data_IF_365998479435
#
_entry.id   IF_365998479435
#
_cell.length_a   1.000
_cell.length_b   1.000
_cell.length_c   1.000
_cell.angle_alpha   90.00
_cell.angle_beta   90.00
_cell.angle_gamma   90.00
#
_symmetry.space_group_name_H-M   'P 1'
#
loop_
_entity.id
_entity.type
_entity.pdbx_description
1 polymer ?
#
# COMPACT_ATOMS: atom_id res chain seq x y z
N UNK A 1 -17.73 -13.79 -8.84
CA UNK A 1 -17.06 -12.92 -7.88
C UNK A 1 -15.55 -12.59 -9.34
N UNK A 2 -15.53 -11.45 -9.35
CA UNK A 2 -14.86 -10.94 -10.26
C UNK A 2 -13.64 -11.34 -9.97
N UNK A 3 -12.04 -11.97 -11.09
CA UNK A 3 -11.22 -12.55 -11.10
C UNK A 3 -10.29 -11.23 -10.32
N UNK A 4 -9.31 -11.42 -9.26
CA UNK A 4 -8.31 -10.38 -9.13
C UNK A 4 -7.18 -9.62 -10.12
N UNK A 5 -7.08 -8.33 -10.11
CA UNK A 5 -6.25 -7.95 -10.50
C UNK A 5 -4.97 -8.09 -10.31
N UNK A 6 -4.77 -8.28 -8.76
CA UNK A 6 -3.26 -8.69 -8.59
C UNK A 6 -3.64 -10.00 -7.73
N UNK A 7 -2.62 -11.17 -7.77
CA UNK A 7 -2.79 -12.19 -6.89
C UNK A 7 -1.19 -12.66 -7.20
N UNK A 8 -0.90 -13.35 -5.83
CA UNK A 8 0.67 -13.28 -5.58
C UNK A 8 0.01 -14.92 -4.40
N UNK A 9 0.59 -15.66 -4.64
CA UNK A 9 0.69 -17.52 -4.04
C UNK A 9 1.85 -17.44 -3.79
N UNK A 10 1.99 -17.81 -2.78
CA UNK A 10 3.43 -18.40 -1.75
C UNK A 10 4.42 -17.68 -2.56
N UNK A 11 4.36 -16.76 -2.39
CA UNK A 11 5.52 -15.36 -2.52
C UNK A 11 6.49 -15.77 -1.81
N UNK A 12 7.24 -15.96 -2.02
CA UNK A 12 9.01 -15.54 -0.76
C UNK A 12 10.19 -15.10 -1.69
N UNK A 13 10.92 -14.48 -0.74
CA UNK A 13 11.82 -13.48 -1.06
C UNK A 13 13.21 -13.51 0.17
N UNK A 14 14.30 -13.70 -0.11
CA UNK A 14 15.35 -13.79 0.35
C UNK A 14 16.38 -12.97 0.29
N UNK A 15 17.27 -12.29 1.53
CA UNK A 15 18.46 -11.37 1.17
C UNK A 15 19.56 -11.86 2.07
N UNK A 16 20.48 -12.96 1.68
CA UNK A 16 21.35 -13.77 2.51
C UNK A 16 20.25 -14.59 2.96
N UNK A 17 20.70 -14.72 4.59
CA UNK A 17 19.80 -15.73 5.54
C UNK A 17 18.65 -14.59 6.00
N UNK A 18 18.42 -13.70 5.70
CA UNK A 18 17.20 -12.73 5.90
C UNK A 18 15.73 -12.79 5.16
N UNK A 19 15.05 -13.93 5.80
CA UNK A 19 13.67 -13.70 4.92
C UNK A 19 12.65 -12.49 5.27
N UNK A 20 12.34 -11.77 3.94
CA UNK A 20 11.58 -10.70 3.88
C UNK A 20 10.20 -11.01 3.14
N UNK A 21 10.05 -12.04 2.56
CA UNK A 21 8.70 -12.66 2.41
C UNK A 21 8.66 -13.73 2.18
N UNK A 22 7.47 -14.66 2.99
CA UNK A 22 7.83 -15.54 3.71
C UNK A 22 6.52 -16.62 3.15
N UNK A 23 6.33 -17.24 1.68
CA UNK A 23 5.10 -18.11 1.52
C UNK A 23 3.84 -17.09 2.00
N UNK A 24 3.94 -16.03 1.06
CA UNK A 24 2.84 -14.69 1.00
C UNK A 24 1.85 -15.21 0.05
N UNK A 25 0.54 -14.89 0.49
CA UNK A 25 -0.78 -14.94 -0.29
C UNK A 25 -1.07 -13.33 -0.42
N UNK A 26 -1.43 -12.84 -1.42
CA UNK A 26 -2.11 -11.54 -1.05
C UNK A 26 -3.08 -11.07 -2.89
N UNK A 27 -4.40 -10.84 -2.38
CA UNK A 27 -4.77 -10.64 -3.76
C UNK A 27 -5.35 -9.08 -3.56
N UNK A 28 -5.72 -8.13 -4.97
CA UNK A 28 -6.04 -7.05 -4.75
C UNK A 28 -7.33 -7.20 -6.12
N UNK A 29 -8.20 -6.75 -5.49
CA UNK A 29 -9.67 -6.89 -6.78
C UNK A 29 -9.44 -5.55 -7.79
N UNK A 30 -9.80 -5.10 -8.88
CA UNK A 30 -10.02 -4.66 -9.77
C UNK A 30 -11.27 -3.25 -8.98
N UNK A 31 -10.33 -1.90 -8.74
CA UNK A 31 -10.96 -0.76 -8.61
C UNK A 31 -10.91 -0.27 -7.05
N UNK A 32 -9.71 -1.71 -6.72
CA UNK A 32 -9.85 -1.60 -4.78
C UNK A 32 -8.56 -0.30 -4.83
N UNK A 33 -8.80 0.55 -3.67
CA UNK A 33 -7.64 0.86 -3.64
C UNK A 33 -7.42 0.80 -1.92
N UNK A 34 -5.54 0.34 -2.38
CA UNK A 34 -5.31 -0.57 -0.86
C UNK A 34 -4.19 0.39 -0.38
N UNK A 35 -3.96 0.60 0.75
CA UNK A 35 -2.92 0.81 1.70
C UNK A 35 -2.49 -0.29 2.24
N UNK A 36 -0.62 -0.26 1.70
CA UNK A 36 -0.13 -1.41 2.31
C UNK A 36 0.65 -0.74 3.52
N UNK A 37 0.08 -1.50 4.66
CA UNK A 37 0.95 -0.99 5.77
C UNK A 37 1.96 -2.25 6.01
N UNK A 38 3.00 -1.25 7.33
CA UNK A 38 4.08 -2.17 7.68
C UNK A 38 5.14 -1.28 8.69
N UNK A 39 6.29 -1.56 9.59
CA UNK A 39 6.96 -0.98 9.87
C UNK A 39 8.81 -0.84 9.05
N UNK A 40 8.86 0.41 8.86
CA UNK A 40 10.06 -0.02 8.71
C UNK A 40 11.29 -1.30 8.58
N UNK A 41 11.30 -1.65 6.82
CA UNK A 41 12.08 -2.93 6.53
C UNK A 41 11.27 -4.21 7.03
N UNK A 42 10.10 -3.62 7.12
CA UNK A 42 8.80 -5.09 7.10
C UNK A 42 8.85 -5.86 5.39
N UNK A 43 9.71 -4.97 4.28
CA UNK A 43 9.38 -5.81 3.21
C UNK A 43 8.44 -4.72 2.20
N UNK A 44 7.43 -3.99 2.24
CA UNK A 44 7.08 -3.35 1.85
C UNK A 44 7.01 -3.27 0.27
N UNK A 45 8.08 -2.27 -0.26
CA UNK A 45 9.10 -2.07 -1.22
C UNK A 45 9.42 -3.54 -2.28
N UNK A 46 9.96 -4.07 -1.33
CA UNK A 46 10.14 -5.58 -1.61
C UNK A 46 9.06 -6.07 -2.43
N UNK A 47 7.92 -6.70 -1.52
CA UNK A 47 6.83 -7.17 -1.82
C UNK A 47 6.32 -6.22 -3.14
N UNK A 48 6.27 -4.99 -3.08
CA UNK A 48 6.13 -4.20 -4.87
C UNK A 48 6.82 -4.25 -5.49
N UNK A 49 8.12 -4.54 -5.71
CA UNK A 49 9.20 -4.96 -6.38
C UNK A 49 8.62 -5.74 -7.31
N UNK A 50 8.78 -7.45 -6.11
CA UNK A 50 8.50 -8.12 -6.26
C UNK A 50 7.08 -8.86 -7.53
N UNK A 51 6.15 -8.04 -6.96
CA UNK A 51 4.57 -7.45 -7.53
C UNK A 51 4.95 -7.27 -9.05
N UNK A 52 6.31 -6.27 -9.30
CA UNK A 52 6.14 -5.74 -10.22
C UNK A 52 7.35 -6.25 -11.66
N UNK A 53 7.63 -7.44 -11.09
CA UNK A 53 8.44 -8.42 -11.71
C UNK A 53 10.24 -7.66 -11.88
N UNK A 54 10.05 -6.11 -11.16
CA UNK A 54 11.58 -5.56 -10.95
C UNK A 54 12.69 -6.36 -9.84
N UNK A 55 12.11 -7.56 -8.79
CA UNK A 55 12.84 -8.12 -8.51
C UNK A 55 12.11 -9.95 -8.16
N UNK A 56 13.36 -10.76 -8.79
CA UNK A 56 13.10 -12.04 -8.92
C UNK A 56 12.69 -12.62 -7.51
N UNK A 57 11.80 -13.54 -7.58
CA UNK A 57 10.74 -14.28 -6.62
C UNK A 57 12.13 -15.35 -6.40
N UNK A 58 12.27 -15.89 -4.63
CA UNK A 58 12.77 -16.98 -4.83
C UNK A 58 11.79 -18.17 -4.47
N UNK A 59 10.74 -18.03 -4.14
CA UNK A 59 9.54 -19.07 -4.93
C UNK A 59 7.85 -18.33 -4.70
N UNK A 60 7.25 -19.13 -5.64
CA UNK A 60 5.72 -18.56 -5.61
C UNK A 60 5.83 -17.86 -6.59
N UNK A 61 4.47 -17.64 -7.06
CA UNK A 61 4.08 -17.00 -8.15
C UNK A 61 3.43 -15.88 -8.43
N UNK A 62 3.73 -14.74 -9.12
CA UNK A 62 3.27 -13.47 -9.16
C UNK A 62 1.99 -13.48 -10.54
N UNK A 63 0.50 -13.16 -10.44
CA UNK A 63 -0.31 -12.78 -11.83
C UNK A 63 -0.68 -11.29 -11.62
N UNK A 64 -0.90 -10.77 -12.75
CA UNK A 64 -1.36 -9.35 -13.28
C UNK A 64 -2.15 -9.27 -14.09
N UNK A 65 -3.32 -8.61 -14.24
CA UNK A 65 -4.27 -8.57 -15.33
C UNK A 65 -4.60 -10.21 -15.74
N UNK A 66 -4.13 -11.93 -14.81
CA UNK A 66 -4.32 -12.67 -15.55
C UNK A 66 -3.18 -13.13 -16.15
N UNK A 67 -2.03 -12.49 -16.18
CA UNK A 67 -0.65 -13.08 -16.85
C UNK A 67 0.31 -12.80 -15.91
N UNK A 68 0.93 -13.92 -15.73
CA UNK A 68 2.24 -14.07 -15.61
C UNK A 68 3.24 -12.94 -15.28
N UNK A 69 3.52 -12.30 -14.15
CA UNK A 69 4.41 -11.16 -14.06
C UNK A 69 5.51 -11.47 -13.87
N UNK A 70 6.30 -12.38 -14.36
CA UNK A 70 7.47 -12.58 -14.94
C UNK A 70 7.57 -12.75 -16.07
N UNK A 71 6.62 -12.38 -16.96
CA UNK A 71 6.31 -12.22 -18.71
C UNK A 71 5.09 -11.48 -19.33
N UNK A 72 4.64 -10.09 -18.27
CA UNK A 72 3.56 -9.60 -18.88
C UNK A 72 4.03 -9.13 -20.15
N UNK A 73 2.95 -8.98 -21.15
CA UNK A 73 2.85 -8.54 -22.35
C UNK A 73 2.99 -7.14 -22.64
N UNK A 74 3.49 -6.33 -23.60
CA UNK A 74 3.61 -5.17 -23.55
C UNK A 74 2.35 -4.27 -23.49
N UNK A 75 1.50 -4.84 -23.57
CA UNK A 75 0.01 -4.49 -23.43
C UNK A 75 -0.55 -4.11 -21.59
N UNK A 76 0.30 -5.29 -21.31
CA UNK A 76 -0.34 -5.36 -19.46
C UNK A 76 0.97 -4.34 -18.55
N UNK A 77 1.87 -4.18 -19.35
CA UNK A 77 2.80 -3.25 -18.44
C UNK A 77 2.50 -1.67 -19.53
N UNK A 78 1.71 -0.96 -20.50
CA UNK A 78 1.55 -0.42 -20.83
C UNK A 78 0.43 0.31 -19.97
N UNK A 79 -0.18 -0.54 -18.91
CA UNK A 79 -1.21 -0.30 -18.09
C UNK A 79 -1.01 -0.13 -16.56
N UNK A 80 0.64 -0.08 -16.08
CA UNK A 80 0.73 0.28 -14.65
C UNK A 80 1.59 1.08 -15.10
N UNK A 81 0.72 1.67 -13.86
CA UNK A 81 1.96 3.10 -13.19
C UNK A 81 2.48 2.53 -11.40
N UNK A 82 3.98 3.07 -11.97
CA UNK A 82 4.65 3.05 -10.70
C UNK A 82 5.50 4.42 -10.40
N UNK A 83 5.77 4.46 -9.29
CA UNK A 83 6.59 5.36 -8.13
C UNK A 83 6.93 5.23 -7.16
N UNK A 84 8.71 4.80 -7.20
CA UNK A 84 8.89 3.92 -6.26
C UNK A 84 9.77 5.01 -4.89
N UNK A 85 9.76 4.56 -3.90
CA UNK A 85 10.19 5.53 -2.54
C UNK A 85 11.16 6.79 -2.85
N UNK A 86 11.64 6.65 -4.21
CA UNK A 86 13.40 7.47 -4.75
C UNK A 86 12.92 7.74 -5.58
N UNK A 87 12.55 8.88 -6.19
CA UNK A 87 12.14 9.24 -7.51
C UNK A 87 13.31 8.95 -8.62
N UNK A 88 13.11 7.89 -9.21
CA UNK A 88 14.31 7.41 -10.22
C UNK A 88 13.71 8.47 -11.44
N UNK A 89 14.47 9.30 -12.08
CA UNK A 89 14.24 10.26 -12.66
C UNK A 89 15.37 10.71 -13.95
N UNK A 90 15.15 10.89 -14.73
CA UNK A 90 16.82 11.41 -15.81
C UNK A 90 17.03 12.40 -15.21
N UNK A 91 18.03 12.67 -14.55
CA UNK A 91 18.52 14.01 -14.06
C UNK A 91 19.28 15.14 -14.97
N UNK A 92 19.50 14.69 -16.04
CA UNK A 92 20.03 15.71 -16.74
C UNK A 92 18.97 16.20 -17.76
N UNK A 93 17.34 15.49 -17.77
CA UNK A 93 16.69 16.12 -18.74
C UNK A 93 16.05 17.75 -17.83
N UNK A 94 14.90 18.05 -18.64
CA UNK A 94 14.24 18.85 -18.02
C UNK A 94 12.85 18.09 -18.07
N UNK A 95 11.61 18.60 -17.09
CA UNK A 95 10.43 18.03 -16.67
C UNK A 95 9.93 17.38 -17.91
N UNK A 96 9.72 18.86 -19.36
CA UNK A 96 9.18 18.61 -20.34
C UNK A 96 10.05 17.43 -21.55
N UNK A 97 11.22 17.46 -21.62
CA UNK A 97 11.84 16.43 -22.15
C UNK A 97 11.93 14.90 -21.46
N UNK A 98 11.65 15.04 -20.34
CA UNK A 98 11.37 13.53 -19.72
C UNK A 98 9.79 12.83 -19.94
N UNK A 99 8.85 14.30 -20.13
CA UNK A 99 7.30 14.07 -20.06
C UNK A 99 7.06 13.65 -21.64
N UNK A 100 7.83 14.45 -22.75
CA UNK A 100 8.06 13.76 -24.14
C UNK A 100 8.79 12.50 -24.05
N UNK A 101 9.68 11.73 -23.74
CA UNK A 101 10.43 11.06 -23.54
C UNK A 101 9.61 9.86 -23.25
N UNK A 102 9.03 10.06 -22.40
CA UNK A 102 7.52 9.06 -21.99
C UNK A 102 6.38 8.71 -23.04
N UNK A 103 6.13 9.75 -23.47
CA UNK A 103 4.65 9.83 -24.05
C UNK A 103 4.92 8.74 -25.67
N UNK A 104 6.48 8.92 -25.78
CA UNK A 104 6.47 7.97 -26.87
C UNK A 104 6.54 6.72 -26.81
N UNK A 105 7.13 6.44 -25.42
CA UNK A 105 6.59 5.18 -25.48
C UNK A 105 5.27 4.53 -24.94
N UNK A 106 4.31 4.89 -24.30
CA UNK A 106 3.07 4.81 -24.17
C UNK A 106 1.68 5.25 -25.22
N UNK A 107 1.30 4.12 -25.54
CA UNK A 107 0.09 4.22 -26.75
C UNK A 107 -1.18 5.39 -25.87
N UNK A 108 -1.52 4.93 -24.65
CA UNK A 108 -1.91 6.00 -24.11
C UNK A 108 -1.58 6.84 -23.38
N UNK A 109 -1.38 8.38 -23.41
CA UNK A 109 -1.21 9.63 -23.22
C UNK A 109 -1.94 10.52 -23.00
N UNK A 110 -2.47 11.25 -21.47
CA UNK A 110 -3.27 11.88 -21.73
C UNK A 110 -2.66 13.25 -21.30
N UNK A 111 -2.58 14.20 -22.34
CA UNK A 111 -1.78 15.04 -22.49
C UNK A 111 -2.44 16.50 -21.76
N UNK A 112 -3.77 16.24 -21.70
CA UNK A 112 -4.34 17.26 -20.93
C UNK A 112 -4.26 17.35 -19.27
N UNK A 113 -4.73 15.89 -19.12
CA UNK A 113 -4.25 15.30 -17.92
C UNK A 113 -2.78 15.67 -17.60
N UNK A 114 -1.82 15.64 -18.21
CA UNK A 114 -0.09 15.92 -17.74
C UNK A 114 -0.08 17.52 -17.52
N UNK A 115 -0.91 18.03 -18.60
CA UNK A 115 -0.66 19.64 -17.93
C UNK A 115 -1.52 20.01 -17.02
N UNK A 116 -3.16 19.67 -16.89
CA UNK A 116 -3.77 19.91 -15.53
C UNK A 116 -2.87 19.42 -14.20
N UNK A 117 -1.96 18.01 -14.13
CA UNK A 117 -1.43 17.82 -12.87
C UNK A 117 -0.42 18.92 -12.92
N UNK A 118 0.43 18.93 -14.00
CA UNK A 118 1.54 20.06 -13.77
C UNK A 118 1.05 21.77 -13.46
N UNK A 119 0.28 22.35 -13.60
CA UNK A 119 -0.35 23.64 -13.43
C UNK A 119 -0.46 23.74 -11.95
N UNK A 120 -1.10 22.22 -11.70
CA UNK A 120 -2.27 22.19 -10.12
C UNK A 120 -1.16 22.50 -9.20
N UNK A 121 0.15 21.93 -9.31
CA UNK A 121 1.28 21.19 -8.97
C UNK A 121 2.17 22.62 -8.42
N UNK A 122 2.49 23.21 -9.49
CA UNK A 122 3.18 24.64 -9.46
C UNK A 122 4.12 24.48 -9.98
N UNK A 123 4.28 23.55 -11.54
CA UNK A 123 5.36 23.41 -12.61
C UNK A 123 4.99 24.51 -13.25
N UNK A 124 5.43 25.86 -12.95
CA UNK A 124 5.56 26.53 -14.14
C UNK A 124 6.68 26.67 -15.26
N UNK A 125 6.36 27.61 -16.51
CA UNK A 125 7.67 27.75 -17.31
C UNK A 125 8.92 27.69 -16.70
N UNK A 126 9.24 28.11 -15.74
CA UNK A 126 11.18 28.69 -15.20
C UNK A 126 11.77 26.73 -14.63
N UNK A 127 10.28 26.22 -13.78
CA UNK A 127 10.78 24.77 -13.52
C UNK A 127 10.68 24.27 -14.62
N UNK A 128 9.85 23.95 -15.27
CA UNK A 128 9.85 23.01 -16.82
C UNK A 128 11.18 23.19 -17.25
N UNK A 129 11.62 23.88 -17.39
CA UNK A 129 12.94 24.56 -18.21
C UNK A 129 14.02 23.73 -17.56
N UNK A 130 13.75 24.00 -15.93
CA UNK A 130 15.20 23.75 -14.81
C UNK A 130 15.32 21.97 -15.14
N UNK A 131 16.70 21.75 -15.52
CA UNK A 131 17.53 20.27 -14.95
C UNK A 131 16.75 19.71 -13.87
N UNK A 132 15.99 18.46 -13.63
CA UNK A 132 15.82 17.84 -12.76
C UNK A 132 16.21 17.49 -11.69
N UNK A 133 17.85 17.15 -11.89
CA UNK A 133 18.73 16.92 -10.90
C UNK A 133 19.06 18.37 -9.65
N UNK A 134 18.50 19.36 -10.56
CA UNK A 134 18.24 20.84 -9.87
C UNK A 134 16.83 21.13 -8.91
N UNK A 135 15.94 20.26 -9.22
CA UNK A 135 14.86 19.85 -8.34
C UNK A 135 14.92 19.98 -6.84
N UNK A 136 13.80 20.43 -5.77
CA UNK A 136 13.84 19.27 -4.74
C UNK A 136 13.59 18.25 -4.84
N UNK A 137 13.55 17.20 -3.68
CA UNK A 137 13.19 15.92 -3.88
C UNK A 137 11.39 15.74 -3.91
N UNK A 138 10.61 16.79 -3.34
CA UNK A 138 9.20 16.89 -3.27
C UNK A 138 9.10 17.13 -4.53
N UNK A 139 9.76 17.92 -5.70
CA UNK A 139 9.26 18.77 -7.10
C UNK A 139 9.44 17.33 -7.70
N UNK A 140 10.47 16.46 -7.88
CA UNK A 140 11.19 15.00 -8.15
C UNK A 140 9.96 14.09 -8.25
N UNK A 141 9.47 14.20 -7.06
CA UNK A 141 8.22 12.94 -6.52
C UNK A 141 7.16 13.30 -7.27
N UNK A 142 6.41 15.12 -7.19
CA UNK A 142 5.64 15.20 -7.69
C UNK A 142 5.41 15.05 -9.23
N UNK A 143 7.06 15.33 -10.04
CA UNK A 143 7.18 14.94 -11.30
C UNK A 143 7.13 13.60 -12.00
N UNK A 144 7.43 12.67 -10.94
CA UNK A 144 7.76 11.14 -10.92
C UNK A 144 5.65 10.67 -10.64
N UNK A 145 5.40 11.33 -9.99
CA UNK A 145 4.21 11.21 -9.84
C UNK A 145 2.81 11.42 -11.16
N UNK A 146 3.25 12.43 -12.03
CA UNK A 146 2.54 12.55 -12.85
C UNK A 146 3.22 12.12 -14.25
N UNK A 147 4.17 11.40 -14.40
CA UNK A 147 4.62 10.50 -15.42
C UNK A 147 3.81 8.99 -15.12
N UNK A 148 3.47 9.01 -13.99
CA UNK A 148 2.83 7.49 -13.61
C UNK A 148 1.14 7.65 -13.88
N UNK A 149 1.08 8.69 -13.70
CA UNK A 149 -0.68 9.04 -14.17
C UNK A 149 -0.69 8.93 -15.35
N UNK A 150 0.18 9.89 -16.03
CA UNK A 150 0.06 10.57 -18.04
C UNK A 150 -0.89 9.46 -18.94
N UNK A 151 -0.58 7.74 -18.60
CA UNK A 151 -1.11 7.27 -19.33
C UNK A 151 -2.01 6.54 -19.18
N UNK A 152 -3.02 6.87 -17.87
CA UNK A 152 -4.11 6.74 -17.38
C UNK A 152 -4.21 5.14 -17.11
N UNK A 153 -3.19 4.61 -16.49
CA UNK A 153 -2.99 3.71 -15.70
C UNK A 153 -4.32 2.91 -15.00
N UNK A 154 -4.51 1.19 -15.66
CA UNK A 154 -5.41 0.42 -14.64
C UNK A 154 -4.89 -0.02 -13.34
N UNK A 155 -3.58 -0.21 -13.60
CA UNK A 155 -3.02 -0.51 -11.96
C UNK A 155 -1.65 0.50 -11.71
N UNK A 156 -2.04 1.40 -10.34
CA UNK A 156 -1.23 2.02 -10.18
C UNK A 156 -0.54 1.99 -8.50
N UNK A 157 0.68 1.59 -8.61
CA UNK A 157 1.53 1.04 -7.56
C UNK A 157 2.67 2.30 -6.78
N UNK A 158 2.38 3.01 -5.91
CA UNK A 158 3.00 4.03 -5.12
C UNK A 158 3.63 3.44 -3.74
N UNK A 159 5.00 3.64 -4.01
CA UNK A 159 5.74 2.94 -2.83
C UNK A 159 6.22 4.52 -1.64
N UNK A 160 5.65 4.56 -0.62
CA UNK A 160 5.93 6.15 0.16
C UNK A 160 5.97 6.76 -0.68
N UNK A 161 5.00 7.57 -1.93
CA UNK A 161 4.56 8.32 -2.57
C UNK A 161 4.54 9.89 -1.83
N UNK A 162 4.00 10.03 -0.85
CA UNK A 162 3.96 11.16 0.07
C UNK A 162 5.26 11.47 1.09
N UNK A 163 6.19 10.82 0.89
CA UNK A 163 7.51 11.07 2.11
C UNK A 163 8.61 12.15 2.08
N UNK A 164 8.24 12.63 0.87
CA UNK A 164 9.19 13.90 0.62
C UNK A 164 8.62 15.02 0.72
N UNK A 165 6.89 14.85 0.34
CA UNK A 165 5.87 16.01 0.63
C UNK A 165 5.65 16.73 1.82
N UNK A 166 5.76 18.08 1.65
CA UNK A 166 5.29 18.78 2.76
C UNK A 166 3.67 18.31 3.22
N UNK A 167 3.19 18.84 3.91
CA UNK A 167 1.90 18.20 4.97
C UNK A 167 0.64 18.88 3.48
N UNK A 168 0.78 20.13 2.75
CA UNK A 168 -0.19 20.80 1.62
C UNK A 168 -0.02 19.95 1.03
N UNK A 169 1.44 19.90 -0.24
CA UNK A 169 1.01 18.64 -1.11
C UNK A 169 1.23 16.98 -0.75
N UNK A 170 0.98 16.34 0.63
CA UNK A 170 0.28 15.80 0.63
C UNK A 170 -1.18 15.82 0.62
N UNK A 171 -1.91 16.52 0.84
CA UNK A 171 -2.98 16.58 0.71
C UNK A 171 -3.77 16.69 -0.29
N UNK A 172 -3.39 17.32 -1.34
CA UNK A 172 -3.44 18.09 -2.86
C UNK A 172 -3.25 16.85 -3.78
N UNK A 173 -1.53 15.89 -3.57
CA UNK A 173 -1.13 14.11 -4.06
C UNK A 173 -2.72 13.54 -3.51
N UNK A 174 -3.27 13.50 -2.54
CA UNK A 174 -4.19 12.02 -1.84
C UNK A 174 -5.65 12.52 -2.76
N UNK A 175 -5.84 13.77 -2.36
CA UNK A 175 -7.17 14.30 -3.21
C UNK A 175 -6.83 13.97 -4.69
N UNK A 176 -5.90 14.35 -5.57
CA UNK A 176 -6.00 13.89 -7.11
C UNK A 176 -5.92 12.03 -7.82
N UNK A 177 -5.54 11.86 -6.46
CA UNK A 177 -5.47 10.39 -6.30
C UNK A 177 -6.92 9.48 -6.26
N UNK A 178 -7.56 10.36 -5.29
CA UNK A 178 -9.21 9.45 -5.09
C UNK A 178 -9.52 10.43 -6.02
N UNK A 179 -9.71 11.20 -6.73
CA UNK A 179 -10.61 12.01 -7.66
C UNK A 179 -10.03 11.04 -9.14
N UNK A 180 -9.13 10.89 -9.54
CA UNK A 180 -8.76 9.61 -10.55
C UNK A 180 -9.01 8.55 -10.61
N UNK A 181 -9.00 8.01 -8.85
CA UNK A 181 -9.81 6.66 -8.83
C UNK A 181 -11.35 6.34 -9.21
N UNK A 182 -11.62 7.59 -8.41
CA UNK A 182 -13.29 7.60 -8.54
C UNK A 182 -13.94 7.53 -9.61
N UNK A 183 -13.08 8.69 -10.83
CA UNK A 183 -13.72 8.72 -11.87
C UNK A 183 -13.32 7.45 -12.75
N UNK A 184 -11.78 7.00 -12.63
CA UNK A 184 -11.97 5.69 -14.41
C UNK A 184 -11.62 4.77 -13.19
N UNK A 185 -11.82 4.49 -11.90
CA UNK A 185 -12.10 2.73 -11.68
C UNK A 185 -10.39 1.90 -11.30
N UNK A 186 -9.38 3.63 -11.46
CA UNK A 186 -8.29 2.60 -11.14
C UNK A 186 -8.23 1.90 -9.64
N UNK A 187 -7.15 0.68 -9.88
CA UNK A 187 -6.55 0.26 -8.84
C UNK A 187 -5.64 0.47 -8.11
N UNK A 188 -5.47 0.74 -6.90
CA UNK A 188 -3.87 1.29 -6.55
C UNK A 188 -4.06 0.62 -5.30
N UNK A 189 -2.42 0.39 -5.20
CA UNK A 189 -1.77 -0.41 -3.89
C UNK A 189 -0.43 0.41 -3.59
N UNK A 190 -0.79 1.77 -2.60
CA UNK A 190 0.08 2.42 -1.94
C UNK A 190 1.13 2.08 -0.32
N UNK A 191 2.12 1.78 -0.59
CA UNK A 191 2.36 1.75 0.65
C UNK A 191 2.77 3.05 1.67
N UNK A 192 2.64 3.11 2.77
CA UNK A 192 2.69 4.49 3.53
C UNK A 192 3.46 3.75 4.82
N UNK A 193 3.68 4.58 6.00
CA UNK A 193 3.80 4.40 7.61
C UNK A 193 3.48 5.19 8.42
N UNK A 194 2.87 6.62 7.18
CA UNK A 194 1.83 7.77 8.19
C UNK A 194 0.02 7.20 8.21
N UNK A 195 -0.31 7.13 8.89
CA UNK A 195 -1.60 6.13 9.04
C UNK A 195 -2.95 7.59 8.49
N UNK A 196 -2.50 8.57 9.51
CA UNK A 196 -3.42 9.72 9.06
C UNK A 196 -3.95 10.15 7.21
N UNK A 197 -2.73 9.73 6.27
CA UNK A 197 -2.91 9.93 4.99
C UNK A 197 -3.88 8.95 4.44
N UNK A 198 -4.13 7.72 5.26
CA UNK A 198 -4.49 6.33 4.75
C UNK A 198 -6.16 6.17 5.36
N UNK A 199 -6.28 7.19 6.31
CA UNK A 199 -8.05 7.16 7.11
C UNK A 199 -8.57 8.28 5.98
N UNK A 200 -8.17 8.68 4.92
CA UNK A 200 -8.62 9.43 4.06
C UNK A 200 -9.09 8.84 2.51
N UNK A 201 -8.50 8.17 2.36
CA UNK A 201 -7.87 7.70 0.91
C UNK A 201 -7.88 6.48 0.72
N UNK A 202 -7.61 5.11 1.88
CA UNK A 202 -7.37 3.63 1.61
C UNK A 202 -8.91 3.60 1.99
N UNK A 203 -9.38 2.35 1.03
CA UNK A 203 -10.80 2.17 1.13
C UNK A 203 -10.38 0.67 2.13
N UNK A 204 -9.43 0.20 1.29
CA UNK A 204 -8.97 -1.14 1.96
C UNK A 204 -7.59 -1.24 2.75
N UNK A 205 -7.39 -1.98 3.70
CA UNK A 205 -5.44 -2.04 4.66
C UNK A 205 -5.48 -3.07 4.11
N UNK A 206 -3.69 -3.60 4.20
CA UNK A 206 -3.38 -4.80 4.27
C UNK A 206 -2.27 -4.32 5.22
N UNK A 207 -1.69 -5.21 6.14
CA UNK A 207 -0.66 -5.28 7.31
C UNK A 207 0.21 -6.15 6.90
N UNK A 208 1.55 -5.71 6.50
CA UNK A 208 2.52 -6.62 6.00
C UNK A 208 3.19 -6.77 7.46
N UNK A 209 3.53 -8.48 8.15
CA UNK A 209 4.46 -8.12 9.02
C UNK A 209 4.66 -10.05 8.60
N UNK A 210 6.36 -9.58 9.57
CA UNK A 210 6.94 -11.57 9.87
C UNK A 210 6.97 -12.11 7.83
N UNK A 211 6.98 -11.15 6.82
CA UNK A 211 7.07 -11.84 5.42
C UNK A 211 5.69 -12.32 5.11
N UNK A 212 4.37 -11.58 5.63
CA UNK A 212 2.98 -12.05 5.79
C UNK A 212 2.16 -10.50 5.57
N UNK A 213 0.56 -11.12 5.17
CA UNK A 213 -0.05 -10.30 4.86
C UNK A 213 -0.46 -10.66 5.84
N UNK A 214 -1.24 -9.95 7.54
CA UNK A 214 -1.15 -10.37 8.54
C UNK A 214 -3.00 -9.97 9.05
N UNK A 215 -3.01 -9.39 8.14
CA UNK A 215 -4.73 -8.72 8.53
C UNK A 215 -4.68 -7.76 7.33
N UNK A 216 -5.88 -8.04 6.60
CA UNK A 216 -6.37 -7.34 5.39
C UNK A 216 -8.10 -7.35 5.53
N UNK A 217 -8.58 -6.03 5.10
CA UNK A 217 -10.05 -5.75 4.81
C UNK A 217 -10.42 -4.53 4.65
N UNK A 218 -11.45 -3.81 4.46
CA UNK A 218 -12.17 -2.19 4.44
C UNK A 218 -11.43 -1.65 5.58
N UNK A 219 -11.36 -0.68 5.33
CA UNK A 219 -11.38 0.31 6.70
C UNK A 219 -12.00 0.07 7.84
N UNK A 220 -12.94 0.79 7.42
CA UNK A 220 -14.38 0.59 8.31
C UNK A 220 -14.61 -0.27 9.17
N UNK A 221 -14.97 -1.57 8.00
CA UNK A 221 -14.81 -2.79 8.66
C UNK A 221 -13.98 -3.67 9.72
N UNK A 222 -12.20 -2.99 9.21
CA UNK A 222 -11.26 -3.52 10.57
C UNK A 222 -11.24 -2.59 11.47
N UNK A 223 -11.72 -0.95 11.42
CA UNK A 223 -11.92 -0.53 12.69
C UNK A 223 -12.85 -0.82 13.38
N UNK A 224 -13.92 -0.90 12.84
CA UNK A 224 -15.55 -1.65 13.80
C UNK A 224 -15.10 -2.63 14.60
N UNK A 225 -14.08 -3.99 13.88
CA UNK A 225 -14.49 -4.72 14.43
C UNK A 225 -13.19 -5.08 15.31
N UNK A 226 -12.03 -4.30 15.07
CA UNK A 226 -10.99 -4.31 16.17
C UNK A 226 -10.90 -3.94 17.65
N UNK A 227 -11.04 -4.89 18.60
CA UNK A 227 -10.66 -4.98 19.60
C UNK A 227 -9.31 -5.33 20.75
N UNK A 228 -9.09 -4.68 21.77
CA UNK A 228 -8.21 -5.16 22.68
C UNK A 228 -9.41 -5.66 23.70
N UNK A 229 -8.61 -7.16 24.19
CA UNK A 229 -9.70 -7.78 25.47
C UNK A 229 -7.75 -8.03 26.15
N UNK A 230 -8.59 -7.41 27.23
CA UNK A 230 -7.29 -7.52 28.36
C UNK A 230 -7.84 -8.77 29.33
N UNK A 231 -7.32 -9.37 29.70
CA UNK A 231 -8.12 -10.82 30.38
C UNK A 231 -7.01 -11.65 31.38
N UNK A 232 -7.74 -11.47 32.47
CA UNK A 232 -7.00 -12.85 33.38
C UNK A 232 -6.31 -14.02 32.96
N UNK A 233 -5.00 -14.16 32.81
CA UNK A 233 -4.11 -14.84 31.97
C UNK A 233 -5.05 -16.86 32.50
N UNK A 234 -5.92 -16.55 33.55
CA UNK A 234 -6.79 -18.15 34.07
C UNK A 234 -7.73 -18.39 33.68
N UNK A 235 -8.24 -16.91 32.99
CA UNK A 235 -9.80 -17.09 31.89
C UNK A 235 -9.71 -17.04 30.26
N UNK A 236 -8.34 -16.90 30.27
CA UNK A 236 -7.65 -17.28 28.80
C UNK A 236 -8.51 -18.73 27.82
N UNK A 237 -8.90 -19.38 27.36
CA UNK A 237 -8.62 -20.32 27.12
C UNK A 237 -7.14 -20.68 25.99
N UNK A 238 -6.60 -21.68 25.81
CA UNK A 238 -5.34 -21.94 25.91
C UNK A 238 -5.52 -21.98 24.12
N UNK A 239 -6.89 -22.71 23.47
CA UNK A 239 -7.27 -22.26 21.76
C UNK A 239 -7.47 -21.13 21.72
N UNK A 240 -6.57 -20.27 20.61
CA UNK A 240 -6.58 -19.19 19.87
C UNK A 240 -8.10 -19.05 19.87
N UNK A 241 -8.84 -17.72 19.60
CA UNK A 241 -10.26 -17.34 19.68
C UNK A 241 -10.43 -17.02 18.59
N UNK A 242 -11.28 -17.02 17.96
CA UNK A 242 -11.58 -16.78 16.26
C UNK A 242 -11.61 -15.05 16.28
N UNK A 243 -10.93 -14.98 14.94
CA UNK A 243 -10.49 -13.57 14.48
C UNK A 243 -9.32 -13.06 15.82
N UNK A 244 -8.56 -14.09 16.25
CA UNK A 244 -7.68 -13.27 17.01
C UNK A 244 -6.19 -13.57 15.91
N UNK A 245 -5.97 -11.82 16.44
CA UNK A 245 -5.03 -11.33 15.70
C UNK A 245 -3.18 -11.60 16.55
N UNK A 246 -3.67 -11.55 17.52
CA UNK A 246 -1.96 -11.50 18.36
C UNK A 246 -2.68 -11.92 20.06
N UNK A 247 -1.66 -12.63 20.56
CA UNK A 247 -1.63 -12.85 22.06
C UNK A 247 -0.44 -12.33 22.99
N UNK A 248 -0.28 -11.56 23.89
CA UNK A 248 0.44 -11.00 24.84
C UNK A 248 0.24 -11.02 26.24
N UNK A 249 0.92 -11.86 27.04
CA UNK A 249 0.99 -12.09 28.07
C UNK A 249 1.77 -11.02 29.07
N UNK A 250 1.19 -10.38 29.71
CA UNK A 250 1.90 -9.58 30.95
C UNK A 250 1.97 -9.66 32.02
N UNK A 251 2.61 -10.41 32.70
CA UNK A 251 1.80 -10.64 34.60
C UNK A 251 1.18 -11.75 34.04
N UNK A 252 0.18 -11.23 35.34
CA UNK A 252 -1.58 -12.27 35.55
C UNK A 252 -2.68 -12.10 34.68
N UNK A 253 -1.70 -11.08 33.35
CA UNK A 253 -3.00 -10.18 32.68
C UNK A 253 -2.07 -10.52 31.04
N UNK A 254 -3.29 -11.18 30.03
CA UNK A 254 -3.43 -11.29 28.47
C UNK A 254 -3.68 -10.14 28.09
N UNK A 255 -2.85 -9.73 27.10
CA UNK A 255 -3.74 -8.45 26.45
C UNK A 255 -3.75 -9.24 24.57
N UNK A 256 -5.42 -9.69 24.52
CA UNK A 256 -5.59 -10.16 23.25
C UNK A 256 -5.92 -9.27 22.07
N UNK A 257 -5.47 -9.22 21.11
CA UNK A 257 -6.42 -8.29 20.19
C UNK A 257 -6.66 -9.18 18.83
N UNK A 258 -8.14 -9.02 18.66
CA UNK A 258 -8.84 -9.68 17.98
C UNK A 258 -9.62 -8.50 16.68
N UNK A 259 -10.41 -8.99 16.03
CA UNK A 259 -10.60 -9.10 14.27
C UNK A 259 -11.92 -9.33 14.86
N UNK A 260 -13.34 -9.08 14.54
CA UNK A 260 -14.38 -9.33 14.41
C UNK A 260 -15.09 -9.58 16.07
N UNK A 261 -16.33 -9.97 16.14
CA UNK A 261 -17.15 -10.60 17.30
C UNK A 261 -17.41 -12.04 17.20
N UNK A 262 -16.42 -12.94 16.85
CA UNK A 262 -16.98 -14.37 17.09
C UNK A 262 -17.19 -15.39 18.48
N UNK A 263 -18.08 -15.88 18.65
CA UNK A 263 -18.58 -16.34 19.63
C UNK A 263 -18.13 -16.17 20.99
N UNK A 264 -16.71 -16.88 21.24
CA UNK A 264 -15.24 -16.58 22.31
C UNK A 264 -14.95 -15.63 22.32
N UNK A 265 -14.97 -14.53 21.60
CA UNK A 265 -14.75 -13.17 21.98
C UNK A 265 -16.21 -12.43 22.60
N UNK A 266 -17.19 -12.62 22.34
CA UNK A 266 -18.58 -12.04 23.09
C UNK A 266 -18.37 -12.63 24.72
N UNK A 267 -18.49 -13.82 24.65
CA UNK A 267 -18.57 -14.61 25.91
C UNK A 267 -17.22 -13.75 26.88
N UNK A 268 -16.04 -14.17 25.93
CA UNK A 268 -15.20 -13.36 27.43
C UNK A 268 -15.33 -12.17 27.28
N UNK A 269 -15.84 -10.84 26.34
CA UNK A 269 -15.99 -9.98 26.52
C UNK A 269 -17.49 -9.06 27.38
N UNK A 270 -18.32 -10.20 27.80
CA UNK A 270 -18.84 -9.95 29.10
C UNK A 270 -18.81 -10.79 30.22
N UNK A 271 -17.51 -11.29 30.16
CA UNK A 271 -16.98 -11.88 31.39
C UNK A 271 -16.76 -10.91 32.73
N UNK A 272 -16.86 -10.71 33.94
CA UNK A 272 -16.66 -9.98 34.95
C UNK A 272 -14.77 -10.28 34.93
N UNK A 273 -14.20 -8.90 35.04
CA UNK A 273 -12.85 -9.00 35.01
C UNK A 273 -12.35 -8.87 33.60
N UNK A 274 -12.74 -8.82 32.66
CA UNK A 274 -12.37 -8.53 31.18
C UNK A 274 -12.63 -7.09 31.05
N UNK A 275 -11.21 -6.55 30.51
CA UNK A 275 -11.79 -5.19 30.13
C UNK A 275 -11.86 -5.11 28.05
N UNK A 276 -12.57 -4.66 27.95
CA UNK A 276 -12.81 -4.42 26.08
C UNK A 276 -12.35 -3.14 26.12
N UNK A 277 -11.40 -3.13 24.80
CA UNK A 277 -11.06 -1.94 24.48
C UNK A 277 -11.34 -1.25 22.91
N UNK A 278 -11.51 -0.55 22.62
CA UNK A 278 -11.64 0.04 21.19
C UNK A 278 -10.27 0.28 20.50
N UNK A 279 -10.03 -0.21 19.52
CA UNK A 279 -8.45 0.54 18.91
C UNK A 279 -8.59 1.20 17.63
N UNK A 280 -7.87 2.27 17.86
CA UNK A 280 -7.72 3.07 16.52
C UNK A 280 -6.94 2.39 15.56
N UNK A 281 -6.97 3.37 14.19
CA UNK A 281 -5.84 2.73 13.73
C UNK A 281 -4.69 2.52 14.13
N UNK A 282 -4.58 3.45 14.61
CA UNK A 282 -2.69 3.96 15.12
C UNK A 282 -2.81 2.38 16.29
N UNK A 283 -3.32 2.54 17.08
CA UNK A 283 -3.57 1.32 18.13
C UNK A 283 -3.12 -0.39 16.87
N UNK A 284 -4.40 -0.12 16.22
CA UNK A 284 -4.04 -1.52 15.37
C UNK A 284 -2.70 -1.76 14.95
N UNK A 285 -2.55 -0.76 13.96
CA UNK A 285 -1.04 -1.18 13.48
C UNK A 285 0.23 -1.26 14.33
N UNK A 286 -0.08 -0.55 15.37
CA UNK A 286 1.12 -0.77 16.43
C UNK A 286 0.72 -2.39 16.81
N UNK A 287 -0.29 -2.88 16.94
CA UNK A 287 -0.44 -4.28 17.77
C UNK A 287 -0.74 -5.17 16.57
N UNK A 288 -0.90 -5.27 15.13
CA UNK A 288 -0.91 -5.93 14.19
C UNK A 288 0.65 -6.45 13.68
N UNK A 289 1.57 -5.24 13.55
CA UNK A 289 2.94 -4.78 12.91
C UNK A 289 3.97 -4.96 14.01
N UNK A 290 3.71 -5.15 15.50
CA UNK A 290 4.99 -5.76 16.63
C UNK A 290 4.73 -7.17 16.96
#
# INVERSE_FOLDING_TARGET
MTAPLVRLSSVSKHFGNQHVLDGLDWEVAPGQVVGLLGRNGAGKSTLLECLLGLRELDSGRVTLFGEDGTALSESARARIGYVPQKADLFDWLTPDQMLAYFKAMYPRWNAAKVEGLLSRWGFDPAMRSKQIKKMSGGEQQRLAIVRALAHDPDLLILDEPVSALDPVGRREFLRELVDDVIERGTTVVFSTHILTDLERVAFDLAFLRDGKIALQGQTDVLLEGARRLLVPATMLPERRLEGEVRRVRDGAMVSVIVQGQGAGVRELSATPGVRVEKLSLEDLFIEVTK
#
